data_IF_067060257502
#
_entry.id   IF_067060257502
#
_cell.length_a   1.000
_cell.length_b   1.000
_cell.length_c   1.000
_cell.angle_alpha   90.00
_cell.angle_beta   90.00
_cell.angle_gamma   90.00
#
_symmetry.space_group_name_H-M   'P 1'
#
loop_
_entity.id
_entity.type
_entity.pdbx_description
1 polymer ?
#
# COMPACT_ATOMS: atom_id res chain seq x y z
N UNK A 1 48.01 -23.16 12.26
CA UNK A 1 48.05 -22.20 11.34
C UNK A 1 48.03 -22.57 9.30
N UNK A 2 47.20 -22.10 8.73
CA UNK A 2 47.26 -22.97 7.38
C UNK A 2 45.86 -23.44 7.14
N UNK A 3 44.75 -22.74 7.20
CA UNK A 3 43.45 -23.44 6.94
C UNK A 3 42.41 -22.27 6.10
N UNK A 4 43.49 -21.89 4.99
CA UNK A 4 42.80 -20.55 4.13
C UNK A 4 43.69 -20.29 2.86
N UNK A 5 43.69 -21.03 2.05
CA UNK A 5 43.86 -21.82 0.39
C UNK A 5 43.46 -22.73 -0.37
N UNK A 6 42.26 -22.87 -0.90
CA UNK A 6 41.89 -23.50 -1.58
C UNK A 6 40.60 -22.79 -2.19
N UNK A 7 40.68 -22.03 -2.88
CA UNK A 7 39.63 -21.19 -3.77
C UNK A 7 40.70 -21.14 -5.46
N UNK A 8 40.63 -21.72 -6.15
CA UNK A 8 40.62 -21.93 -7.51
C UNK A 8 40.41 -23.25 -8.47
N UNK A 9 39.79 -23.03 -9.32
CA UNK A 9 39.89 -23.55 -10.73
C UNK A 9 39.57 -24.86 -10.95
N UNK A 10 38.79 -25.72 -11.36
CA UNK A 10 37.97 -26.60 -12.70
C UNK A 10 36.49 -26.75 -12.23
N UNK A 11 35.77 -25.63 -13.21
CA UNK A 11 35.55 -26.05 -14.70
C UNK A 11 35.23 -26.96 -15.26
N UNK A 12 33.95 -26.87 -15.75
CA UNK A 12 33.51 -27.33 -17.24
C UNK A 12 32.53 -28.52 -16.85
N UNK A 13 31.00 -28.20 -17.47
CA UNK A 13 30.29 -29.18 -18.29
C UNK A 13 28.53 -28.98 -17.67
N UNK A 14 28.23 -27.13 -17.87
CA UNK A 14 26.63 -27.44 -18.28
C UNK A 14 25.97 -26.51 -19.26
N UNK A 15 26.44 -26.86 -20.54
CA UNK A 15 25.72 -25.51 -21.44
C UNK A 15 25.19 -26.64 -22.14
N UNK A 16 24.20 -26.34 -22.40
CA UNK A 16 23.23 -26.97 -23.80
C UNK A 16 22.06 -27.11 -23.17
N UNK A 17 20.98 -26.23 -23.38
CA UNK A 17 20.39 -25.85 -24.64
C UNK A 17 18.94 -25.33 -24.61
N UNK A 18 19.01 -24.02 -25.02
CA UNK A 18 17.96 -22.97 -25.04
C UNK A 18 18.23 -22.06 -25.86
N UNK A 19 18.68 -22.44 -27.67
CA UNK A 19 18.31 -21.55 -28.94
C UNK A 19 17.25 -22.26 -29.31
N UNK A 20 16.18 -21.33 -28.96
CA UNK A 20 15.11 -20.68 -31.01
C UNK A 20 14.16 -20.46 -30.49
N UNK A 21 14.33 -19.19 -31.47
CA UNK A 21 13.22 -18.36 -32.35
C UNK A 21 12.14 -17.58 -31.68
N UNK A 22 11.51 -17.07 -31.98
CA UNK A 22 11.94 -15.67 -32.75
C UNK A 22 11.48 -14.05 -32.78
N UNK A 23 12.37 -12.97 -33.04
CA UNK A 23 11.72 -12.18 -33.39
C UNK A 23 11.95 -11.86 -34.73
N UNK A 24 10.77 -11.19 -35.15
CA UNK A 24 10.20 -10.35 -36.21
C UNK A 24 9.12 -9.05 -36.35
N UNK A 25 9.02 -8.41 -36.93
CA UNK A 25 9.66 -7.28 -37.63
C UNK A 25 8.66 -5.84 -36.94
N UNK A 26 9.95 -4.75 -37.20
CA UNK A 26 9.71 -3.40 -36.73
C UNK A 26 9.21 -2.94 -38.43
N UNK A 27 8.52 -2.25 -39.15
CA UNK A 27 8.16 -1.09 -39.89
C UNK A 27 6.98 -0.56 -40.50
N UNK A 28 6.84 0.38 -40.27
CA UNK A 28 5.50 1.34 -40.35
C UNK A 28 5.06 1.71 -42.00
N UNK A 29 3.80 2.04 -42.19
CA UNK A 29 3.15 2.53 -43.51
C UNK A 29 2.07 3.33 -43.77
N UNK A 30 1.55 4.29 -43.36
CA UNK A 30 0.40 5.16 -43.97
C UNK A 30 0.16 4.97 -45.01
N UNK A 31 -1.32 4.91 -45.29
CA UNK A 31 -2.07 5.65 -46.60
C UNK A 31 -3.39 5.79 -46.16
N UNK A 32 -4.39 6.79 -46.48
CA UNK A 32 -5.52 7.38 -46.29
C UNK A 32 -6.17 6.97 -47.78
N UNK A 33 -7.46 6.60 -46.98
CA UNK A 33 -8.85 6.23 -47.61
C UNK A 33 -9.58 6.90 -47.20
N UNK A 34 -10.08 8.40 -47.90
CA UNK A 34 -11.64 9.00 -47.24
C UNK A 34 -12.78 8.39 -47.61
N UNK A 35 -13.62 7.98 -47.00
CA UNK A 35 -14.79 7.47 -47.42
C UNK A 35 -15.52 7.87 -46.84
N UNK A 36 -16.71 8.51 -47.60
CA UNK A 36 -17.46 9.68 -47.71
C UNK A 36 -18.76 8.57 -46.93
N UNK A 37 -19.03 8.44 -45.60
CA UNK A 37 -20.39 8.03 -45.11
C UNK A 37 -21.51 9.43 -45.11
N UNK A 38 -22.66 8.87 -46.10
CA UNK A 38 -23.63 10.25 -45.31
C UNK A 38 -23.73 10.42 -44.52
N UNK A 39 -24.52 11.59 -43.96
CA UNK A 39 -24.61 12.46 -42.55
C UNK A 39 -26.14 11.64 -42.29
N UNK A 40 -26.56 10.69 -41.72
CA UNK A 40 -27.36 10.45 -40.62
C UNK A 40 -27.56 11.70 -39.28
N UNK A 41 -28.15 11.95 -39.16
CA UNK A 41 -28.22 13.11 -37.68
C UNK A 41 -28.87 11.92 -36.62
N UNK A 42 -28.31 11.49 -36.02
CA UNK A 42 -28.89 10.71 -34.31
C UNK A 42 -30.18 11.69 -34.03
N UNK A 43 -31.14 11.62 -34.22
CA UNK A 43 -32.17 12.29 -32.91
C UNK A 43 -31.43 11.93 -31.60
N UNK A 44 -31.57 13.14 -31.14
CA UNK A 44 -31.36 12.27 -29.31
C UNK A 44 -32.16 12.07 -29.04
N UNK A 45 -31.94 10.84 -28.56
CA UNK A 45 -32.78 10.48 -27.26
C UNK A 45 -32.04 10.58 -25.65
N UNK A 46 -32.79 11.35 -25.14
CA UNK A 46 -32.27 11.73 -23.98
C UNK A 46 -31.88 10.63 -23.00
N UNK A 47 -30.71 9.78 -23.18
CA UNK A 47 -30.13 9.34 -21.90
C UNK A 47 -30.30 9.74 -20.60
N UNK A 48 -30.97 9.71 -19.97
CA UNK A 48 -30.87 9.98 -18.58
C UNK A 48 -29.41 9.39 -17.97
N UNK A 49 -28.34 9.42 -18.24
CA UNK A 49 -27.63 9.06 -17.19
C UNK A 49 -27.53 9.34 -15.82
N UNK A 50 -27.56 8.03 -15.15
CA UNK A 50 -28.05 7.71 -13.62
C UNK A 50 -26.95 8.75 -12.36
N UNK A 51 -27.82 10.10 -12.39
CA UNK A 51 -26.82 10.70 -11.82
C UNK A 51 -26.44 9.77 -10.63
N UNK A 52 -24.74 9.47 -10.35
CA UNK A 52 -24.34 8.98 -9.28
C UNK A 52 -23.80 10.69 -8.75
N UNK A 53 -24.92 10.97 -7.97
CA UNK A 53 -24.27 11.69 -6.83
C UNK A 53 -23.40 11.45 -6.05
N UNK A 54 -22.44 11.69 -6.62
CA UNK A 54 -21.19 11.78 -5.85
C UNK A 54 -21.57 12.75 -4.93
N UNK A 55 -21.63 12.19 -3.27
CA UNK A 55 -21.84 13.04 -2.43
C UNK A 55 -20.51 13.78 -2.10
N UNK A 56 -20.86 14.86 -2.07
CA UNK A 56 -19.51 15.95 -1.46
C UNK A 56 -18.90 15.53 -0.31
N UNK A 57 -17.63 15.62 -0.24
CA UNK A 57 -17.01 15.11 0.91
C UNK A 57 -17.28 15.50 2.51
N UNK A 58 -18.25 14.99 2.51
CA UNK A 58 -18.25 15.66 4.07
C UNK A 58 -17.83 15.39 5.14
N UNK A 59 -17.32 16.36 5.65
CA UNK A 59 -15.84 16.33 6.86
C UNK A 59 -16.24 15.37 7.89
N UNK A 60 -14.90 14.51 8.19
CA UNK A 60 -14.80 13.37 8.79
C UNK A 60 -15.47 13.51 10.33
N UNK A 61 -16.43 12.77 10.80
CA UNK A 61 -16.74 12.54 12.09
C UNK A 61 -15.75 12.76 13.04
N UNK A 62 -15.53 12.72 14.43
CA UNK A 62 -14.59 12.73 15.41
C UNK A 62 -14.52 11.32 15.27
N UNK A 63 -15.40 10.02 15.14
CA UNK A 63 -15.33 8.90 14.81
C UNK A 63 -14.17 8.21 13.72
N UNK A 64 -14.50 9.24 13.02
CA UNK A 64 -13.29 9.00 11.57
C UNK A 64 -12.19 9.58 11.53
N UNK A 65 -12.00 10.97 12.31
CA UNK A 65 -11.02 10.96 12.81
C UNK A 65 -9.75 10.52 13.67
N UNK A 66 -10.44 9.64 14.73
CA UNK A 66 -9.81 8.70 15.73
C UNK A 66 -9.17 7.75 14.94
N UNK A 67 -9.85 6.94 13.65
CA UNK A 67 -9.70 5.90 12.73
C UNK A 67 -8.54 6.30 12.26
N UNK A 68 -8.86 7.64 11.15
CA UNK A 68 -7.60 7.95 10.29
C UNK A 68 -6.44 8.29 11.22
N UNK A 69 -6.15 8.47 12.72
CA UNK A 69 -5.38 8.95 13.36
C UNK A 69 -4.65 7.94 13.55
N UNK A 70 -5.61 6.52 14.02
CA UNK A 70 -5.06 5.42 14.64
C UNK A 70 -4.41 4.75 13.28
N UNK A 71 -4.50 4.63 11.94
CA UNK A 71 -4.13 4.03 10.90
C UNK A 71 -2.87 5.04 10.62
N UNK A 72 -2.73 5.95 10.82
CA UNK A 72 -1.48 6.89 10.77
C UNK A 72 -0.66 6.57 11.23
N UNK A 73 -0.43 6.45 12.53
CA UNK A 73 0.52 5.76 13.76
C UNK A 73 0.54 4.55 13.75
N UNK A 74 -0.55 3.47 13.03
CA UNK A 74 -0.11 2.00 13.02
C UNK A 74 1.19 1.71 11.63
N UNK A 75 0.55 2.62 10.87
CA UNK A 75 1.31 2.61 9.34
C UNK A 75 2.65 3.30 9.27
N UNK A 76 3.15 3.81 10.50
CA UNK A 76 4.30 4.49 10.73
C UNK A 76 5.32 3.90 11.36
N UNK A 77 6.27 2.99 10.67
CA UNK A 77 7.46 2.45 10.51
C UNK A 77 8.96 2.96 10.69
N UNK A 78 9.62 2.65 11.52
CA UNK A 78 10.81 3.21 11.15
C UNK A 78 11.75 1.58 11.23
N UNK A 79 11.85 0.98 9.90
CA UNK A 79 12.43 -0.04 10.14
C UNK A 79 14.31 -0.17 10.54
N UNK A 80 15.00 1.02 10.35
CA UNK A 80 15.85 0.73 11.10
C UNK A 80 15.95 0.51 12.70
N UNK A 81 14.80 0.73 13.47
CA UNK A 81 14.69 0.43 14.90
C UNK A 81 13.69 -0.40 15.17
N UNK A 82 12.67 -0.53 14.29
CA UNK A 82 11.86 -1.13 14.41
C UNK A 82 11.72 -2.80 14.13
N UNK A 83 11.90 -3.66 15.21
CA UNK A 83 12.41 -4.84 14.88
C UNK A 83 11.17 -5.74 14.12
N UNK A 84 9.77 -5.36 14.11
CA UNK A 84 8.72 -6.25 13.11
C UNK A 84 7.67 -4.77 13.02
N UNK A 85 6.78 -5.27 12.02
CA UNK A 85 5.47 -4.35 11.75
C UNK A 85 5.12 -3.83 12.99
N UNK A 86 4.91 -5.17 14.00
CA UNK A 86 3.90 -5.00 15.20
C UNK A 86 4.77 -3.67 16.12
N UNK A 87 6.08 -2.98 16.21
CA UNK A 87 6.07 -1.88 16.42
C UNK A 87 5.36 -0.60 16.72
N UNK A 88 4.96 -0.73 15.87
CA UNK A 88 4.05 0.61 15.45
C UNK A 88 2.90 0.39 16.09
N UNK A 89 1.90 -0.25 16.14
CA UNK A 89 0.82 -1.08 16.96
C UNK A 89 1.33 -0.90 18.79
N UNK A 90 2.59 -1.00 18.59
CA UNK A 90 3.20 -0.70 20.17
C UNK A 90 2.61 0.73 20.54
N UNK A 91 3.48 1.30 19.47
CA UNK A 91 3.27 3.26 19.76
C UNK A 91 1.54 3.43 20.02
N UNK A 92 0.70 2.69 19.02
CA UNK A 92 -1.17 3.64 19.25
C UNK A 92 -1.89 2.42 20.05
N UNK A 93 -0.51 1.95 21.31
CA UNK A 93 -1.76 1.70 22.54
C UNK A 93 -2.66 2.67 23.08
N UNK A 94 -2.12 4.05 23.26
CA UNK A 94 -2.81 4.67 23.98
C UNK A 94 -4.30 5.39 23.01
N UNK A 95 -4.48 4.94 21.72
CA UNK A 95 -5.71 4.80 21.08
C UNK A 95 -6.84 3.36 20.87
N UNK A 96 -6.36 2.52 21.68
CA UNK A 96 -6.76 1.54 21.96
C UNK A 96 -7.60 1.84 23.42
N UNK A 97 -8.64 0.72 23.56
CA UNK A 97 -8.87 0.42 24.78
C UNK A 97 -8.58 -0.48 25.70
N UNK A 98 -8.05 -0.08 27.07
CA UNK A 98 -7.25 -1.75 27.74
C UNK A 98 -6.95 -3.12 27.68
N UNK A 99 -8.36 -3.32 27.33
CA UNK A 99 -8.38 -4.74 26.88
C UNK A 99 -7.46 -4.82 25.73
N UNK A 100 -8.24 -3.88 24.53
CA UNK A 100 -7.25 -4.05 22.90
C UNK A 100 -6.16 -3.77 23.34
N UNK A 101 -5.26 -2.44 24.01
CA UNK A 101 -3.60 -2.38 24.15
C UNK A 101 -3.26 -3.72 24.75
N UNK A 102 -3.58 -4.48 25.43
CA UNK A 102 -3.12 -5.79 26.15
C UNK A 102 -2.57 -6.73 25.35
N UNK A 103 -3.54 -6.86 24.25
CA UNK A 103 -3.55 -7.61 23.19
C UNK A 103 -2.49 -7.58 22.08
N UNK A 104 -1.89 -6.51 21.95
CA UNK A 104 -1.06 -6.01 21.49
C UNK A 104 0.29 -6.26 21.59
N UNK A 105 0.77 -8.06 21.90
CA UNK A 105 1.74 -8.20 21.76
C UNK A 105 2.06 -9.72 21.35
N UNK A 106 1.15 -9.97 20.48
CA UNK A 106 0.35 -11.33 19.61
C UNK A 106 0.56 -11.01 18.37
N UNK A 107 1.05 -11.65 17.17
CA UNK A 107 2.43 -12.19 16.76
C UNK A 107 3.30 -11.38 16.34
N UNK A 108 4.82 -11.47 16.38
CA UNK A 108 5.71 -10.65 15.78
C UNK A 108 5.66 -11.40 14.48
N UNK A 109 5.41 -9.73 13.73
CA UNK A 109 5.02 -10.19 12.68
C UNK A 109 6.41 -9.63 11.62
N UNK A 110 7.21 -10.98 11.44
CA UNK A 110 8.58 -10.41 10.54
C UNK A 110 8.01 -9.73 9.13
N UNK A 111 9.56 -8.38 9.56
CA UNK A 111 9.38 -7.00 8.79
C UNK A 111 11.08 -7.35 8.23
N UNK A 112 10.63 -8.73 6.98
CA UNK A 112 11.72 -9.24 6.08
C UNK A 112 11.87 -8.93 4.60
N UNK A 113 10.44 -8.30 4.17
CA UNK A 113 10.28 -7.33 2.86
C UNK A 113 11.25 -6.51 2.16
N UNK A 114 11.92 -7.15 1.26
CA UNK A 114 12.95 -6.25 -0.03
C UNK A 114 12.48 -4.74 0.76
N UNK A 115 11.05 -3.89 0.41
CA UNK A 115 10.72 -2.76 0.43
C UNK A 115 11.53 -2.36 2.36
N UNK A 116 10.77 -2.99 3.03
CA UNK A 116 11.42 -2.95 4.38
C UNK A 116 13.13 -3.28 4.62
N UNK A 117 13.66 -3.84 4.11
CA UNK A 117 15.29 -4.04 4.18
C UNK A 117 16.04 -2.77 3.65
N UNK A 118 15.32 -2.05 2.26
CA UNK A 118 15.84 -1.27 1.76
C UNK A 118 15.61 0.05 2.45
N UNK A 119 14.51 0.15 3.15
CA UNK A 119 14.05 1.40 3.68
C UNK A 119 14.77 1.13 5.47
N UNK A 120 15.23 -0.04 5.76
CA UNK A 120 16.11 -0.18 6.65
C UNK A 120 17.58 0.42 6.38
N UNK A 121 17.70 0.15 5.31
CA UNK A 121 19.29 0.15 5.17
C UNK A 121 19.04 1.98 4.63
N UNK A 122 18.18 2.32 4.45
CA UNK A 122 18.19 3.66 3.89
C UNK A 122 18.30 4.84 5.42
N UNK A 123 18.00 4.22 6.47
CA UNK A 123 17.18 4.88 7.86
C UNK A 123 15.73 5.72 7.21
N UNK A 124 15.43 5.10 6.67
CA UNK A 124 13.69 5.38 5.92
C UNK A 124 12.96 5.17 7.05
N UNK A 125 11.91 6.13 7.42
CA UNK A 125 10.67 6.03 8.12
C UNK A 125 9.50 6.44 6.91
N UNK A 126 8.95 5.25 6.89
CA UNK A 126 7.00 5.59 6.22
C UNK A 126 6.44 6.66 6.58
N UNK A 127 6.45 7.40 5.78
CA UNK A 127 5.08 9.07 6.11
C UNK A 127 3.67 8.04 5.14
N UNK A 128 2.78 7.63 6.00
CA UNK A 128 1.53 7.23 5.84
C UNK A 128 0.65 8.56 5.34
N UNK A 129 -0.34 8.25 4.14
CA UNK A 129 -1.03 8.89 3.56
C UNK A 129 -2.49 8.01 4.02
N UNK A 130 -3.31 8.62 4.89
CA UNK A 130 -4.81 7.87 5.09
C UNK A 130 -6.02 8.64 4.73
N UNK A 131 -6.68 7.80 4.39
CA UNK A 131 -8.11 8.15 3.37
C UNK A 131 -8.77 6.84 4.05
N UNK A 132 -10.47 7.71 4.39
CA UNK A 132 -11.86 6.94 4.99
C UNK A 132 -12.16 6.04 3.20
N UNK A 133 -12.61 4.87 4.08
CA UNK A 133 -13.24 3.79 2.74
C UNK A 133 -14.66 3.75 3.36
N UNK A 134 -15.63 4.72 2.43
CA UNK A 134 -16.46 4.63 3.17
C UNK A 134 -18.12 3.89 2.47
N UNK A 135 -17.55 3.01 1.43
CA UNK A 135 -17.89 1.84 0.95
C UNK A 135 -17.76 0.56 1.46
N UNK A 136 -18.21 0.43 3.10
CA UNK A 136 -17.95 -0.23 3.88
C UNK A 136 -19.30 -1.24 4.71
N UNK A 137 -18.92 -1.96 5.42
CA UNK A 137 -20.43 -2.85 5.91
C UNK A 137 -20.10 -1.53 7.34
N UNK A 138 -21.84 -2.04 7.89
CA UNK A 138 -22.41 -0.76 8.67
C UNK A 138 -21.75 -1.58 9.57
N UNK A 139 -21.24 -0.36 11.08
CA UNK A 139 -20.58 -0.30 12.37
C UNK A 139 -18.90 -0.83 12.51
N UNK A 140 -18.25 -0.94 10.78
CA UNK A 140 -16.89 -0.24 10.59
C UNK A 140 -17.08 0.63 10.46
N UNK A 141 -15.29 1.59 10.57
CA UNK A 141 -14.70 2.46 10.11
C UNK A 141 -13.51 2.22 9.54
N UNK A 142 -13.53 2.25 7.94
CA UNK A 142 -12.30 1.58 7.48
C UNK A 142 -11.63 2.89 6.59
N UNK A 143 -10.14 2.70 6.90
CA UNK A 143 -9.55 3.78 6.62
C UNK A 143 -8.62 3.06 5.78
N UNK A 144 -8.22 3.20 4.17
CA UNK A 144 -6.97 2.94 2.93
C UNK A 144 -6.05 3.89 3.52
N UNK A 145 -4.55 3.23 3.68
CA UNK A 145 -3.38 4.04 4.08
C UNK A 145 -2.15 4.19 2.72
N UNK A 146 -1.90 4.33 2.06
CA UNK A 146 -0.61 4.18 1.33
C UNK A 146 0.67 5.25 2.46
N UNK A 147 1.61 4.83 1.62
CA UNK A 147 3.02 5.03 2.52
C UNK A 147 4.10 5.64 1.60
N UNK A 148 4.68 6.14 1.63
CA UNK A 148 6.14 6.47 0.91
C UNK A 148 7.48 6.39 2.17
N UNK A 149 8.14 5.85 1.73
CA UNK A 149 9.48 6.03 2.37
C UNK A 149 10.47 7.25 2.55
N UNK A 150 10.87 7.87 3.20
CA UNK A 150 11.57 9.21 3.91
C UNK A 150 12.06 9.25 4.27
N UNK A 151 13.79 9.51 3.95
CA UNK A 151 14.84 9.52 4.66
C UNK A 151 15.01 10.65 5.70
N UNK A 152 15.56 11.14 6.62
CA UNK A 152 16.15 11.81 7.18
C UNK A 152 16.21 13.46 6.89
N UNK A 153 17.19 13.25 5.87
CA UNK A 153 17.41 14.10 5.02
C UNK A 153 16.33 14.45 3.84
N UNK A 154 15.14 14.36 3.70
CA UNK A 154 13.83 14.21 2.90
C UNK A 154 13.85 13.67 1.95
N UNK A 155 14.67 12.68 1.32
CA UNK A 155 14.77 12.00 0.32
C UNK A 155 13.12 11.18 -0.10
N UNK A 156 12.83 10.87 -0.89
CA UNK A 156 11.72 9.71 -1.27
C UNK A 156 12.52 8.74 -1.85
N UNK A 157 12.79 7.54 -1.06
CA UNK A 157 12.96 6.23 -1.56
C UNK A 157 11.99 5.99 -2.77
N UNK A 158 12.82 5.30 -4.26
CA UNK A 158 11.84 4.58 -5.24
C UNK A 158 11.59 3.59 -4.96
N UNK A 159 10.92 3.13 -4.11
CA UNK A 159 10.14 2.20 -3.75
C UNK A 159 8.39 1.89 -4.53
N UNK A 160 8.08 0.67 -5.12
CA UNK A 160 6.51 0.44 -5.01
C UNK A 160 5.81 0.79 -4.23
N UNK A 161 4.58 1.34 -4.89
CA UNK A 161 3.95 1.72 -3.28
C UNK A 161 3.22 0.65 -3.01
N UNK A 162 2.75 0.86 -1.59
CA UNK A 162 2.05 -0.43 -1.12
C UNK A 162 0.91 0.53 -0.71
N UNK A 163 -0.30 -0.46 -0.21
CA UNK A 163 -1.37 -0.07 0.22
C UNK A 163 -1.70 -0.76 1.85
N UNK A 164 -2.73 -0.63 2.40
CA UNK A 164 -2.99 -1.52 3.67
C UNK A 164 -4.30 -0.76 3.62
N UNK A 165 -5.67 -1.72 3.86
CA UNK A 165 -6.73 -0.92 4.53
C UNK A 165 -6.98 -1.90 6.12
N UNK A 166 -7.50 -0.56 6.68
CA UNK A 166 -7.86 -1.66 8.08
C UNK A 166 -9.54 -1.01 8.70
N UNK A 167 -9.90 -1.81 9.20
CA UNK A 167 -11.01 -2.14 9.69
C UNK A 167 -10.91 -1.73 10.97
N UNK A 168 -11.35 -0.63 11.30
CA UNK A 168 -11.81 -0.28 12.77
C UNK A 168 -12.90 -0.24 13.68
N UNK A 169 -13.30 -1.65 14.90
CA UNK A 169 -14.42 -0.82 15.56
C UNK A 169 -14.04 0.10 16.88
N UNK A 170 -14.61 1.08 17.07
CA UNK A 170 -14.57 1.99 18.05
C UNK A 170 -15.73 2.00 18.64
N UNK A 171 -15.46 2.77 20.30
CA UNK A 171 -16.33 3.07 20.97
C UNK A 171 -17.12 3.95 20.99
N UNK A 172 -18.73 4.05 21.17
CA UNK A 172 -19.10 4.81 20.48
C UNK A 172 -19.66 6.34 22.04
N UNK A 173 -18.57 5.96 22.59
CA UNK A 173 -18.02 7.35 23.83
C UNK A 173 -16.77 7.85 23.44
N UNK A 174 -17.33 9.18 23.68
CA UNK A 174 -15.44 10.08 23.28
C UNK A 174 -14.52 10.22 24.77
N UNK A 175 -13.32 9.85 24.57
CA UNK A 175 -12.75 9.87 23.18
C UNK A 175 -12.91 8.56 22.77
N UNK A 176 -12.77 8.55 21.39
CA UNK A 176 -12.97 7.28 20.80
C UNK A 176 -11.71 6.24 20.99
N UNK A 177 -12.26 5.09 20.97
CA UNK A 177 -10.88 4.11 21.42
C UNK A 177 -11.12 2.91 20.68
N UNK A 178 -10.01 2.00 19.86
CA UNK A 178 -9.90 1.33 18.91
C UNK A 178 -10.75 0.14 20.27
N UNK A 179 -11.50 -0.51 20.11
CA UNK A 179 -11.94 -1.82 20.43
C UNK A 179 -10.85 -3.16 19.71
N UNK A 180 -11.47 -3.42 18.74
CA UNK A 180 -10.57 -4.26 17.75
C UNK A 180 -10.37 -3.64 16.18
N UNK A 181 -9.43 -4.08 15.64
CA UNK A 181 -8.99 -3.81 14.31
C UNK A 181 -8.64 -5.32 14.02
N UNK A 182 -8.83 -5.12 12.31
CA UNK A 182 -8.18 -5.83 11.42
C UNK A 182 -7.53 -5.25 10.07
N UNK A 183 -6.49 -5.65 9.45
CA UNK A 183 -6.39 -5.11 8.52
C UNK A 183 -6.00 -6.38 7.01
N UNK A 184 -5.94 -5.81 5.68
CA UNK A 184 -5.55 -5.98 4.22
C UNK A 184 -4.47 -5.54 4.02
#
# INVERSE_FOLDING_TARGET
MRRNLIIAVLSLAVIALLVTVGIKLFTPRATTEATTLPTISPTQAATQAPTSSAAEPTSPTSKEQAALHAATVMSTWTPATDFNRTASELRARDLMTPARAKKVLAPVRPATGEQWLTAAAANATSVPTATLNRATEKNLTSVTVTWIWKTKDGKVLDLPAEQRTYFFQLTETTPHKITDYDYE
#
